data_IF_382782929688
#
_entry.id   IF_382782929688
#
_cell.length_a   1.000
_cell.length_b   1.000
_cell.length_c   1.000
_cell.angle_alpha   90.00
_cell.angle_beta   90.00
_cell.angle_gamma   90.00
#
_symmetry.space_group_name_H-M   'P 1'
#
loop_
_entity.id
_entity.type
_entity.pdbx_description
1 polymer ?
#
# COMPACT_ATOMS: atom_id res chain seq x y z
N UNK A 1 -13.21 49.99 27.39
CA UNK A 1 -12.27 48.53 27.91
C UNK A 1 -13.23 47.29 27.31
N UNK A 2 -12.88 47.16 26.47
CA UNK A 2 -13.34 45.98 25.16
C UNK A 2 -12.76 44.72 24.85
N UNK A 3 -13.62 43.65 26.24
CA UNK A 3 -12.83 42.22 26.30
C UNK A 3 -12.84 41.41 24.96
N UNK A 4 -11.59 41.64 24.33
CA UNK A 4 -11.32 40.85 22.72
C UNK A 4 -11.57 39.21 23.63
N UNK A 5 -12.56 38.73 22.92
CA UNK A 5 -13.16 37.27 23.12
C UNK A 5 -13.08 36.53 21.88
N UNK A 6 -11.91 35.65 21.65
CA UNK A 6 -11.52 34.93 20.51
C UNK A 6 -11.79 33.47 20.57
N UNK A 7 -12.48 33.27 19.69
CA UNK A 7 -13.29 31.72 19.76
C UNK A 7 -12.02 30.10 19.62
N UNK A 8 -12.13 29.88 20.76
CA UNK A 8 -10.82 28.83 20.66
C UNK A 8 -11.01 27.77 19.95
N UNK A 9 -10.55 27.45 19.12
CA UNK A 9 -10.53 26.19 17.91
C UNK A 9 -9.78 25.24 18.46
N UNK A 10 -10.81 24.44 18.96
CA UNK A 10 -9.91 23.56 18.86
C UNK A 10 -8.38 22.17 17.45
N UNK A 11 -7.66 22.92 17.41
CA UNK A 11 -6.58 22.42 16.82
C UNK A 11 -5.94 21.32 16.91
N UNK A 12 -6.89 20.40 17.47
CA UNK A 12 -5.72 18.99 17.61
C UNK A 12 -6.84 17.85 16.88
N UNK A 13 -6.37 17.25 15.71
CA UNK A 13 -6.65 16.22 15.19
C UNK A 13 -6.87 15.40 16.45
N UNK A 14 -8.20 14.75 16.57
CA UNK A 14 -8.16 13.52 17.11
C UNK A 14 -7.52 12.46 17.40
N UNK A 15 -6.33 11.87 18.19
CA UNK A 15 -5.72 10.87 18.03
C UNK A 15 -6.42 9.66 17.91
N UNK A 16 -5.84 8.78 16.66
CA UNK A 16 -6.71 7.62 16.32
C UNK A 16 -6.99 6.88 17.41
N UNK A 17 -5.89 6.44 18.56
CA UNK A 17 -5.74 5.72 20.01
C UNK A 17 -6.07 6.31 20.77
N UNK A 18 -7.03 6.72 20.71
CA UNK A 18 -7.79 7.38 22.66
C UNK A 18 -8.13 6.40 23.14
N UNK A 19 -7.92 5.70 24.29
CA UNK A 19 -8.08 4.27 24.80
C UNK A 19 -10.04 4.10 24.61
N UNK A 20 -10.44 5.13 24.46
CA UNK A 20 -11.78 4.97 24.25
C UNK A 20 -12.42 4.35 23.09
N UNK A 21 -11.53 4.44 22.17
CA UNK A 21 -11.59 4.46 20.15
C UNK A 21 -11.73 2.68 20.41
N UNK A 22 -10.55 2.34 21.11
CA UNK A 22 -10.22 0.76 21.02
C UNK A 22 -11.15 0.10 21.89
N UNK A 23 -12.64 0.02 22.71
CA UNK A 23 -13.41 0.10 23.40
C UNK A 23 -14.40 -0.99 22.02
N UNK A 24 -15.06 0.05 21.52
CA UNK A 24 -15.94 -0.13 20.06
C UNK A 24 -15.63 -1.19 18.91
N UNK A 25 -14.06 -1.35 19.48
CA UNK A 25 -13.07 -2.24 18.02
C UNK A 25 -13.45 -3.60 17.56
N UNK A 26 -14.86 -4.47 18.65
CA UNK A 26 -15.45 -5.38 18.56
C UNK A 26 -16.40 -5.44 17.30
N UNK A 27 -16.12 -5.24 16.36
CA UNK A 27 -16.76 -4.84 14.99
C UNK A 27 -15.69 -5.56 13.85
N UNK A 28 -15.44 -6.96 13.51
CA UNK A 28 -15.00 -7.19 12.17
C UNK A 28 -14.97 -6.99 11.20
N UNK A 29 -14.32 -6.51 10.31
CA UNK A 29 -14.30 -5.90 8.95
C UNK A 29 -15.25 -6.22 8.29
N UNK A 30 -16.08 -7.49 8.01
CA UNK A 30 -16.72 -8.19 7.59
C UNK A 30 -18.76 -7.46 7.92
N UNK A 31 -18.45 -6.81 8.98
CA UNK A 31 -19.68 -5.83 9.01
C UNK A 31 -19.65 -4.71 8.21
N UNK A 32 -18.91 -4.45 7.78
CA UNK A 32 -18.70 -3.03 7.08
C UNK A 32 -20.33 -3.14 5.65
N UNK A 33 -21.15 -2.42 5.49
CA UNK A 33 -21.63 -2.61 4.23
C UNK A 33 -21.14 -2.72 3.51
N UNK A 34 -21.64 -3.65 2.40
CA UNK A 34 -20.61 -3.63 0.76
C UNK A 34 -20.55 -2.74 -0.22
N UNK A 35 -21.43 -1.76 0.08
CA UNK A 35 -21.25 -0.63 -0.58
C UNK A 35 -20.57 0.25 -0.29
N UNK A 36 -19.88 0.58 1.11
CA UNK A 36 -18.82 1.10 1.95
C UNK A 36 -17.37 0.37 1.51
N UNK A 37 -17.10 -0.91 1.37
CA UNK A 37 -16.39 -1.61 0.91
C UNK A 37 -15.90 -1.74 -0.87
N UNK A 38 -16.85 -1.44 -1.16
CA UNK A 38 -16.41 -1.18 -2.83
C UNK A 38 -15.90 -0.21 -3.05
N UNK A 39 -16.70 0.89 -2.33
CA UNK A 39 -16.13 2.47 -2.23
C UNK A 39 -14.83 2.52 -2.15
N UNK A 40 -14.49 2.19 -1.07
CA UNK A 40 -12.98 2.23 -0.58
C UNK A 40 -12.01 1.37 -1.59
N UNK A 41 -12.29 0.38 -2.15
CA UNK A 41 -11.80 -0.25 -3.59
C UNK A 41 -11.62 0.87 -4.54
N UNK A 42 -12.62 1.11 -4.96
CA UNK A 42 -12.82 2.41 -5.81
C UNK A 42 -11.77 3.50 -5.88
N UNK A 43 -11.54 4.05 -4.17
CA UNK A 43 -10.38 5.04 -3.96
C UNK A 43 -9.56 4.40 -4.00
N UNK A 44 -9.06 3.52 -3.90
CA UNK A 44 -7.77 2.88 -3.76
C UNK A 44 -7.11 3.08 -5.55
N UNK A 45 -8.41 2.11 -5.96
CA UNK A 45 -7.82 1.76 -7.65
C UNK A 45 -7.81 3.38 -8.36
N UNK A 46 -8.62 3.83 -8.36
CA UNK A 46 -8.21 5.88 -8.34
C UNK A 46 -7.79 6.28 -8.11
N UNK A 47 -7.11 6.55 -6.96
CA UNK A 47 -6.09 7.68 -6.36
C UNK A 47 -4.55 6.27 -6.39
N UNK A 48 -4.45 5.29 -5.96
CA UNK A 48 -3.11 5.16 -5.42
C UNK A 48 -2.54 3.90 -7.10
N UNK A 49 -3.40 2.85 -7.14
CA UNK A 49 -2.95 1.91 -8.53
C UNK A 49 -2.38 2.72 -9.97
N UNK A 50 -2.74 4.11 -10.01
CA UNK A 50 -2.29 4.79 -11.21
C UNK A 50 -0.69 5.14 -10.94
N UNK A 51 -0.34 5.47 -9.66
CA UNK A 51 1.23 5.34 -9.50
C UNK A 51 2.06 3.92 -8.74
N UNK A 52 1.17 3.34 -8.75
CA UNK A 52 1.93 2.19 -7.91
C UNK A 52 0.72 0.75 -8.24
N UNK A 53 0.85 0.62 -9.71
CA UNK A 53 0.31 -0.46 -10.49
C UNK A 53 0.58 -1.78 -10.19
N UNK A 54 0.62 -2.21 -9.13
CA UNK A 54 1.30 -3.65 -8.42
C UNK A 54 0.37 -4.87 -8.61
N UNK A 55 -1.12 -4.35 -8.60
CA UNK A 55 -2.50 -4.99 -8.09
C UNK A 55 -3.43 -5.40 -8.98
N UNK A 56 -3.70 -6.34 -9.31
CA UNK A 56 -4.51 -6.62 -10.28
C UNK A 56 -5.98 -6.77 -9.55
N UNK A 57 -6.77 -5.76 -9.46
CA UNK A 57 -7.81 -4.88 -9.56
C UNK A 57 -9.45 -5.96 -9.62
N UNK A 58 -9.00 -6.83 -10.82
CA UNK A 58 -9.86 -8.34 -10.72
C UNK A 58 -10.29 -9.03 -9.52
N UNK A 59 -8.65 -9.41 -8.95
CA UNK A 59 -7.96 -10.54 -7.79
C UNK A 59 -8.61 -9.73 -6.81
N UNK A 60 -8.50 -8.66 -6.60
CA UNK A 60 -8.46 -8.20 -5.02
C UNK A 60 -10.23 -7.89 -5.28
N UNK A 61 -10.69 -7.23 -6.17
CA UNK A 61 -12.18 -7.22 -6.05
C UNK A 61 -13.01 -8.40 -5.86
N UNK A 62 -12.61 -9.77 -6.52
CA UNK A 62 -12.75 -11.50 -6.29
C UNK A 62 -11.99 -12.33 -4.54
N UNK A 63 -10.83 -11.44 -4.33
CA UNK A 63 -11.12 -11.69 -2.70
C UNK A 63 -11.91 -11.26 -1.59
N UNK A 64 -12.60 -9.85 -1.68
CA UNK A 64 -13.30 -9.04 -1.38
C UNK A 64 -15.07 -9.87 -1.39
N UNK A 65 -15.40 -10.49 -2.67
CA UNK A 65 -16.04 -11.27 -2.94
C UNK A 65 -16.26 -12.40 -2.29
N UNK A 66 -14.86 -13.32 -2.09
CA UNK A 66 -14.80 -14.53 -1.10
C UNK A 66 -15.02 -14.43 0.36
N UNK A 67 -14.81 -12.95 1.01
CA UNK A 67 -14.97 -13.35 2.01
C UNK A 67 -15.81 -12.46 3.23
N UNK A 68 -16.49 -11.97 1.54
CA UNK A 68 -18.32 -12.00 2.42
C UNK A 68 -18.92 -12.99 2.23
N UNK A 69 -18.64 -13.88 1.25
CA UNK A 69 -19.33 -14.94 1.18
C UNK A 69 -18.86 -16.37 2.23
N UNK A 70 -20.00 -17.49 2.55
CA UNK A 70 -19.74 -18.08 3.75
C UNK A 70 -18.35 -18.54 4.01
N UNK A 71 -17.65 -18.78 3.04
CA UNK A 71 -16.22 -19.19 3.16
C UNK A 71 -15.39 -19.14 3.24
N UNK A 72 -14.95 -18.33 4.21
CA UNK A 72 -14.00 -17.48 4.49
C UNK A 72 -12.59 -18.66 4.89
N UNK A 73 -12.15 -19.26 4.69
CA UNK A 73 -11.15 -20.16 4.60
C UNK A 73 -10.65 -20.65 2.95
N UNK A 74 -11.22 -20.14 2.39
CA UNK A 74 -10.77 -20.40 0.80
C UNK A 74 -10.15 -19.45 0.38
N UNK A 75 -9.28 -17.84 1.34
CA UNK A 75 -8.73 -16.84 0.34
C UNK A 75 -7.38 -17.34 0.86
N UNK A 76 -6.26 -16.87 0.12
CA UNK A 76 -4.58 -17.03 0.87
C UNK A 76 -4.55 -15.60 2.28
N UNK A 77 -3.77 -16.20 3.15
CA UNK A 77 -3.47 -15.02 4.03
C UNK A 77 -3.21 -14.06 3.28
N UNK A 78 -1.98 -14.21 2.58
CA UNK A 78 -1.69 -12.61 1.72
C UNK A 78 -2.59 -12.14 0.81
N UNK A 79 -3.28 -13.04 0.10
CA UNK A 79 -4.46 -12.26 -0.51
C UNK A 79 -5.56 -11.01 0.82
N UNK A 80 -5.62 -11.84 2.02
CA UNK A 80 -6.64 -11.33 2.79
C UNK A 80 -5.66 -10.02 3.17
N UNK A 81 -4.62 -10.04 3.41
CA UNK A 81 -3.71 -8.69 3.85
C UNK A 81 -3.95 -7.81 3.22
N UNK A 82 -3.47 -8.03 1.91
CA UNK A 82 -3.31 -7.51 0.32
C UNK A 82 -5.04 -6.81 1.10
N UNK A 83 -6.17 -7.02 0.60
CA UNK A 83 -7.32 -6.49 1.08
C UNK A 83 -7.70 -5.83 2.15
N UNK A 84 -7.51 -6.16 3.15
CA UNK A 84 -7.43 -5.40 4.40
C UNK A 84 -6.29 -3.59 4.43
N UNK A 85 -5.42 -3.72 3.63
CA UNK A 85 -4.53 -2.68 3.44
C UNK A 85 -5.04 -2.14 2.37
N UNK A 86 -5.56 -2.55 1.26
CA UNK A 86 -6.23 -1.56 0.26
C UNK A 86 -7.50 -0.99 0.62
N UNK A 87 -8.48 -1.45 1.38
CA UNK A 87 -9.52 -1.17 2.32
C UNK A 87 -9.30 -0.33 3.16
N UNK A 88 -8.17 0.12 3.94
CA UNK A 88 -7.51 0.93 4.75
C UNK A 88 -7.05 2.13 3.89
N UNK A 89 -6.32 1.85 2.89
CA UNK A 89 -5.96 2.80 2.05
C UNK A 89 -6.86 3.95 1.29
N UNK A 90 -7.95 2.82 0.90
CA UNK A 90 -9.10 3.02 0.01
C UNK A 90 -10.28 4.17 0.89
N UNK A 91 -9.94 3.89 2.34
CA UNK A 91 -11.01 4.60 3.46
C UNK A 91 -10.07 6.17 3.65
N UNK A 92 -8.85 6.23 3.53
CA UNK A 92 -8.41 7.66 3.60
C UNK A 92 -8.11 8.38 2.96
N UNK A 93 -8.79 7.60 1.48
CA UNK A 93 -8.94 8.72 0.37
C UNK A 93 -10.09 9.13 0.18
N UNK A 94 -10.61 9.10 0.79
CA UNK A 94 -12.11 9.57 0.41
C UNK A 94 -12.58 11.01 0.25
N UNK A 95 -12.75 11.46 -0.94
CA UNK A 95 -13.26 13.16 -0.87
C UNK A 95 -13.96 13.74 0.08
N UNK A 96 -14.81 13.02 1.02
CA UNK A 96 -15.43 13.76 2.13
C UNK A 96 -14.69 12.66 3.37
N UNK A 97 -13.60 13.73 4.20
CA UNK A 97 -13.00 12.95 5.69
C UNK A 97 -14.17 12.94 6.17
N UNK A 98 -14.46 11.73 6.27
CA UNK A 98 -15.15 11.84 7.73
C UNK A 98 -14.97 10.90 8.99
N UNK A 99 -14.99 11.41 10.05
CA UNK A 99 -14.57 10.43 11.68
C UNK A 99 -14.71 9.21 11.03
N UNK A 100 -15.58 8.63 10.21
CA UNK A 100 -16.17 7.15 10.11
C UNK A 100 -14.99 6.97 9.04
N UNK A 101 -14.49 7.11 8.47
CA UNK A 101 -13.61 6.65 7.43
C UNK A 101 -12.41 6.35 7.88
N UNK A 102 -11.88 7.62 8.87
CA UNK A 102 -10.77 7.33 9.42
C UNK A 102 -10.57 6.17 10.32
N UNK A 103 -11.88 5.97 11.74
CA UNK A 103 -12.20 4.58 12.03
C UNK A 103 -12.32 3.71 11.24
N UNK A 104 -12.52 3.37 10.46
CA UNK A 104 -12.60 2.20 9.25
C UNK A 104 -10.97 1.96 8.69
N UNK A 105 -10.49 2.53 8.27
CA UNK A 105 -9.05 2.74 8.12
C UNK A 105 -8.10 2.15 9.10
N UNK A 106 -8.21 2.43 10.23
CA UNK A 106 -7.59 1.87 11.19
C UNK A 106 -7.67 1.04 11.79
N UNK A 107 -9.13 -0.04 11.64
CA UNK A 107 -10.01 -1.16 12.06
C UNK A 107 -9.36 -1.93 10.61
N UNK A 108 -8.96 -1.74 9.75
CA UNK A 108 -8.78 -2.28 8.33
C UNK A 108 -7.17 -2.75 8.37
N UNK A 109 -6.55 -1.40 9.32
CA UNK A 109 -5.55 -1.75 8.87
C UNK A 109 -5.26 -2.64 10.30
N UNK A 110 -5.35 -2.70 11.51
CA UNK A 110 -5.53 -3.96 12.30
C UNK A 110 -5.53 -5.41 12.26
N UNK A 111 -6.84 -5.43 11.60
CA UNK A 111 -7.31 -6.39 11.01
C UNK A 111 -6.60 -7.11 10.20
N UNK A 112 -5.22 -6.24 8.87
CA UNK A 112 -4.35 -6.72 8.27
C UNK A 112 -2.78 -7.29 9.38
N UNK A 113 -2.76 -6.60 10.35
CA UNK A 113 -2.09 -7.01 11.47
C UNK A 113 -2.09 -8.29 11.91
N UNK A 114 -3.51 -8.37 12.27
CA UNK A 114 -3.76 -9.72 13.06
C UNK A 114 -3.90 -11.40 11.96
N UNK A 115 -3.82 -10.83 10.60
CA UNK A 115 -3.84 -11.60 9.96
C UNK A 115 -2.07 -12.61 9.71
N UNK A 116 -2.29 -14.47 10.28
CA UNK A 116 -0.80 -14.62 10.38
C UNK A 116 -0.38 -14.85 9.25
N UNK A 117 0.45 -13.61 8.79
CA UNK A 117 1.63 -13.87 7.71
C UNK A 117 3.05 -14.46 8.25
N UNK A 118 3.63 -16.06 8.22
CA UNK A 118 4.87 -15.70 7.79
C UNK A 118 5.35 -14.84 7.39
N UNK A 119 7.04 -14.46 7.43
CA UNK A 119 7.63 -13.83 6.48
C UNK A 119 8.51 -14.57 5.28
N UNK A 120 8.13 -14.47 4.13
CA UNK A 120 8.70 -15.48 3.15
C UNK A 120 9.07 -14.27 1.96
N UNK A 121 10.06 -14.28 1.47
CA UNK A 121 10.77 -13.45 0.18
C UNK A 121 10.02 -13.82 -1.10
N UNK A 122 8.88 -13.37 -0.98
CA UNK A 122 7.48 -13.74 -2.25
C UNK A 122 6.95 -12.09 -3.15
N UNK A 123 6.78 -12.28 -3.88
CA UNK A 123 6.21 -11.51 -4.56
C UNK A 123 5.09 -10.99 -3.66
N UNK A 124 4.45 -11.57 -3.43
CA UNK A 124 3.24 -10.93 -2.47
C UNK A 124 3.71 -10.24 -1.02
N UNK A 125 4.81 -10.85 -0.66
CA UNK A 125 5.24 -10.00 0.42
C UNK A 125 5.75 -8.72 0.10
N UNK A 126 6.65 -8.20 -0.67
CA UNK A 126 6.69 -6.89 -1.51
C UNK A 126 5.55 -6.57 -1.49
N UNK A 127 4.56 -6.85 -2.70
CA UNK A 127 3.32 -5.91 -2.45
C UNK A 127 2.78 -5.51 -1.50
N UNK A 128 2.48 -6.32 -0.02
CA UNK A 128 2.52 -6.00 1.27
C UNK A 128 3.56 -5.17 1.90
N UNK A 129 4.56 -5.37 1.79
CA UNK A 129 5.13 -4.21 2.31
C UNK A 129 5.18 -2.84 1.79
N UNK A 130 5.09 -3.06 0.58
CA UNK A 130 4.57 -1.49 0.07
C UNK A 130 3.42 -0.91 0.04
N UNK A 131 2.39 -1.98 0.60
CA UNK A 131 1.55 -1.40 1.35
C UNK A 131 1.27 -0.56 2.09
N UNK A 132 1.91 -1.34 3.05
CA UNK A 132 2.30 -1.09 4.62
C UNK A 132 3.29 0.26 4.46
N UNK A 133 4.01 0.50 4.09
CA UNK A 133 4.64 1.45 3.68
C UNK A 133 3.73 2.80 3.20
N UNK A 134 3.38 2.49 2.29
CA UNK A 134 1.92 3.68 2.01
C UNK A 134 1.34 4.04 2.80
N UNK A 135 0.47 3.35 3.72
CA UNK A 135 -0.30 3.76 4.46
C UNK A 135 0.54 4.53 5.95
N UNK A 136 1.93 3.87 6.46
CA UNK A 136 3.06 4.37 7.53
C UNK A 136 3.19 6.07 6.47
N UNK A 137 2.74 6.52 5.12
CA UNK A 137 3.00 7.71 4.89
C UNK A 137 1.39 8.52 5.64
N UNK A 138 0.59 8.38 6.06
CA UNK A 138 -0.69 9.12 6.65
C UNK A 138 -0.55 8.82 7.62
N UNK A 139 -0.07 7.81 8.69
CA UNK A 139 -0.85 7.83 10.27
C UNK A 139 1.28 7.35 10.85
N UNK A 140 1.74 7.46 11.58
CA UNK A 140 3.59 7.71 11.52
C UNK A 140 3.12 6.41 12.48
N UNK A 141 2.21 5.96 13.39
CA UNK A 141 1.85 4.90 14.57
C UNK A 141 2.13 3.73 13.74
N UNK A 142 1.48 3.47 12.22
CA UNK A 142 1.94 2.27 11.69
C UNK A 142 2.94 1.93 11.39
N UNK A 143 4.48 2.50 11.64
CA UNK A 143 5.43 2.42 11.47
C UNK A 143 6.65 3.14 10.57
N UNK A 144 7.89 2.75 10.34
CA UNK A 144 8.50 3.64 9.99
C UNK A 144 8.53 2.99 8.57
N UNK A 145 8.23 3.84 7.51
CA UNK A 145 7.88 4.08 6.23
C UNK A 145 9.47 4.19 5.57
N UNK A 146 10.22 4.42 6.09
CA UNK A 146 11.80 3.96 5.57
C UNK A 146 12.28 2.82 5.94
N UNK A 147 11.95 2.02 7.48
CA UNK A 147 12.30 0.62 7.28
C UNK A 147 11.44 0.13 6.34
N UNK A 148 10.13 0.10 6.09
CA UNK A 148 9.21 -0.55 5.46
C UNK A 148 9.54 -1.10 4.22
N UNK A 149 9.74 0.48 3.12
CA UNK A 149 10.37 0.34 2.28
C UNK A 149 11.96 -0.24 1.79
N UNK A 150 12.52 0.49 2.65
CA UNK A 150 13.76 -0.29 2.63
C UNK A 150 13.89 -2.03 3.05
N UNK A 151 13.36 -2.47 4.04
CA UNK A 151 12.69 -3.97 3.45
C UNK A 151 12.14 -4.78 2.34
N UNK A 152 11.20 -3.83 1.73
CA UNK A 152 10.49 -3.90 0.82
C UNK A 152 11.65 -4.52 -0.98
N UNK A 153 12.43 -2.93 -0.75
CA UNK A 153 13.30 -3.16 -1.46
C UNK A 153 14.53 -4.45 -1.54
N UNK A 154 15.17 -4.28 -0.13
CA UNK A 154 15.77 -5.67 -0.13
C UNK A 154 14.78 -6.98 -0.59
N UNK A 155 13.87 -7.57 -0.37
CA UNK A 155 13.02 -8.13 -0.61
C UNK A 155 12.87 -8.78 -2.42
N UNK A 156 12.68 -7.52 -2.59
CA UNK A 156 12.58 -7.05 -4.34
C UNK A 156 13.91 -7.71 -5.20
N UNK A 157 15.38 -7.53 -4.61
CA UNK A 157 16.83 -7.25 -4.83
C UNK A 157 17.00 -9.06 -4.88
N UNK A 158 16.79 -9.62 -3.23
CA UNK A 158 16.65 -11.37 -3.23
C UNK A 158 15.95 -11.55 -4.21
N UNK A 159 14.48 -11.32 -4.26
CA UNK A 159 13.96 -12.19 -5.61
C UNK A 159 14.32 -11.76 -7.50
N UNK A 160 14.89 -10.77 -7.64
CA UNK A 160 16.11 -10.69 -8.45
C UNK A 160 15.25 -9.65 -9.77
N UNK A 161 14.01 -9.11 -8.69
CA UNK A 161 13.40 -8.47 -9.79
C UNK A 161 14.07 -6.95 -10.39
N UNK A 162 15.09 -6.66 -10.09
CA UNK A 162 15.89 -5.38 -10.31
C UNK A 162 16.96 -6.25 -11.45
N UNK A 163 16.76 -7.83 -12.12
CA UNK A 163 17.57 -8.06 -13.06
C UNK A 163 16.44 -8.18 -14.42
N UNK A 164 15.06 -8.18 -14.24
CA UNK A 164 13.93 -8.46 -15.08
C UNK A 164 14.31 -7.96 -16.66
N UNK A 165 15.57 -7.19 -17.52
CA UNK A 165 15.39 -6.75 -18.47
C UNK A 165 16.86 -6.76 -19.03
N UNK A 166 17.93 -7.53 -18.49
CA UNK A 166 18.94 -7.80 -19.06
C UNK A 166 18.99 -9.00 -19.83
N UNK A 167 18.50 -9.32 -20.88
CA UNK A 167 18.82 -10.25 -22.14
C UNK A 167 20.03 -9.98 -22.36
N UNK A 168 21.14 -9.97 -22.01
CA UNK A 168 22.02 -10.27 -22.62
C UNK A 168 22.17 -11.67 -23.43
N UNK A 169 22.84 -11.49 -25.21
CA UNK A 169 22.49 -12.35 -25.97
C UNK A 169 23.25 -13.56 -25.66
N UNK A 170 23.05 -14.22 -24.25
CA UNK A 170 24.45 -15.52 -24.27
C UNK A 170 23.32 -16.03 -23.28
N UNK A 171 22.11 -15.60 -22.53
CA UNK A 171 22.07 -16.94 -21.70
C UNK A 171 20.19 -17.22 -22.16
N UNK A 172 20.64 -18.39 -22.78
CA UNK A 172 19.73 -19.87 -22.93
C UNK A 172 18.75 -19.88 -21.91
N UNK A 173 17.88 -19.89 -21.84
CA UNK A 173 16.47 -19.88 -20.75
C UNK A 173 16.29 -19.08 -19.71
N UNK A 174 15.52 -17.77 -19.71
CA UNK A 174 14.68 -16.79 -18.42
C UNK A 174 13.78 -16.13 -19.16
N UNK A 175 13.38 -16.72 -20.31
CA UNK A 175 11.89 -15.87 -21.02
C UNK A 175 10.42 -16.06 -20.63
N UNK A 176 10.53 -15.79 -18.71
CA UNK A 176 9.32 -15.67 -18.04
C UNK A 176 9.39 -14.87 -17.37
N UNK A 177 9.82 -13.38 -17.69
CA UNK A 177 9.60 -12.29 -17.28
C UNK A 177 8.25 -11.93 -16.27
N UNK A 178 7.54 -11.94 -16.03
CA UNK A 178 6.28 -11.66 -15.62
C UNK A 178 5.97 -9.78 -15.79
N UNK A 179 5.53 -9.73 -16.33
CA UNK A 179 5.40 -8.00 -16.43
C UNK A 179 4.87 -7.22 -15.71
N UNK A 180 4.49 -8.13 -14.32
CA UNK A 180 3.65 -7.84 -13.19
C UNK A 180 4.97 -7.39 -12.45
N UNK A 181 6.11 -8.21 -12.72
CA UNK A 181 7.27 -7.83 -11.28
C UNK A 181 8.12 -6.58 -12.16
N UNK A 182 8.30 -6.54 -13.13
CA UNK A 182 8.93 -5.16 -13.84
C UNK A 182 8.55 -3.88 -12.91
N UNK A 183 6.70 -3.99 -13.19
CA UNK A 183 6.20 -2.97 -12.74
C UNK A 183 6.22 -2.75 -11.57
N UNK A 184 6.07 -3.76 -10.56
CA UNK A 184 6.51 -3.85 -8.54
C UNK A 184 7.34 -3.29 -8.50
N UNK A 185 8.68 -3.92 -9.22
CA UNK A 185 10.01 -3.64 -9.33
C UNK A 185 10.00 -1.75 -9.27
N UNK A 186 9.45 -1.31 -10.22
CA UNK A 186 9.37 0.14 -10.79
C UNK A 186 8.72 0.61 -9.57
N UNK A 187 7.71 0.27 -9.64
CA UNK A 187 6.75 1.06 -8.56
C UNK A 187 7.36 1.44 -6.88
N UNK A 188 8.28 0.31 -6.52
CA UNK A 188 8.83 0.25 -5.46
C UNK A 188 10.07 1.34 -5.78
N UNK A 189 11.13 0.85 -6.67
CA UNK A 189 11.87 2.40 -7.05
C UNK A 189 11.30 3.57 -6.86
N UNK A 190 9.98 3.91 -7.23
CA UNK A 190 9.71 4.96 -7.61
C UNK A 190 9.45 5.50 -5.44
N UNK A 191 8.75 4.77 -5.25
CA UNK A 191 8.53 5.03 -3.63
C UNK A 191 9.80 5.02 -3.10
N UNK A 192 10.92 4.19 -2.95
CA UNK A 192 11.95 4.32 -1.96
C UNK A 192 12.50 6.07 -2.47
N UNK A 193 12.39 6.44 -3.81
CA UNK A 193 13.06 7.75 -4.11
C UNK A 193 12.01 8.68 -3.65
N UNK A 194 10.82 8.68 -3.67
CA UNK A 194 9.89 9.58 -2.78
C UNK A 194 10.27 9.60 -1.32
N UNK A 195 10.41 8.98 -0.69
CA UNK A 195 10.96 8.26 1.06
C UNK A 195 11.92 9.07 1.25
N UNK A 196 12.91 8.75 0.60
CA UNK A 196 14.03 8.87 0.61
C UNK A 196 14.10 10.93 0.62
N UNK A 197 13.83 11.34 -0.30
CA UNK A 197 13.91 13.04 -0.41
C UNK A 197 13.17 13.42 0.34
N UNK A 198 11.78 12.91 1.03
CA UNK A 198 10.73 13.59 1.64
C UNK A 198 11.34 13.29 3.55
N UNK A 199 12.24 12.44 3.73
CA UNK A 199 13.04 12.39 5.34
C UNK A 199 14.51 12.46 4.91
N UNK A 200 15.09 13.25 4.01
CA UNK A 200 16.39 13.42 4.00
C UNK A 200 17.01 12.39 4.10
N UNK A 201 16.78 10.94 4.27
CA UNK A 201 17.46 9.87 4.40
C UNK A 201 18.06 9.87 3.14
N UNK A 202 19.43 8.55 3.18
CA UNK A 202 20.24 7.72 2.54
C UNK A 202 19.50 6.93 1.36
N UNK A 203 19.15 6.51 0.16
CA UNK A 203 18.06 6.09 -0.55
C UNK A 203 19.13 4.66 -0.39
N UNK A 204 18.00 2.96 -0.16
CA UNK A 204 18.54 2.54 0.12
C UNK A 204 18.86 1.29 -1.23
N UNK A 205 18.57 1.93 -2.28
CA UNK A 205 19.17 1.22 -3.80
C UNK A 205 20.16 2.33 -4.58
N UNK A 206 21.15 2.66 -4.84
CA UNK A 206 22.02 3.27 -5.45
C UNK A 206 21.81 3.18 -7.28
N UNK A 207 21.74 4.24 -7.73
CA UNK A 207 21.75 3.85 -9.17
C UNK A 207 22.42 3.30 -9.89
N UNK A 208 23.68 3.09 -9.61
CA UNK A 208 24.26 2.11 -10.31
C UNK A 208 24.41 0.95 -10.20
N UNK A 209 23.68 -0.30 -9.11
CA UNK A 209 22.96 -1.46 -9.17
C UNK A 209 22.09 -2.28 -10.18
N UNK A 210 20.87 -0.68 -10.43
CA UNK A 210 19.98 -0.93 -11.30
C UNK A 210 20.64 -0.96 -12.73
N UNK A 211 20.30 -2.80 -12.96
CA UNK A 211 20.52 -3.16 -14.68
C UNK A 211 19.68 -2.81 -15.77
N UNK A 212 18.95 -2.48 -14.87
CA UNK A 212 16.99 -2.48 -15.93
C UNK A 212 17.18 -1.20 -16.94
N UNK A 213 17.31 -1.47 -18.53
CA UNK A 213 17.36 -0.61 -19.39
C UNK A 213 16.20 -0.18 -19.44
N UNK A 214 14.96 0.16 -18.74
CA UNK A 214 13.51 0.01 -19.47
C UNK A 214 12.99 1.52 -18.50
N UNK A 215 14.10 2.76 -18.27
CA UNK A 215 13.57 3.63 -17.55
C UNK A 215 12.90 4.76 -17.96
N UNK A 216 13.42 4.62 -19.29
CA UNK A 216 12.63 5.26 -20.67
C UNK A 216 11.62 5.44 -20.42
N UNK A 217 10.89 3.81 -20.70
CA UNK A 217 9.49 3.35 -21.40
C UNK A 217 8.53 3.65 -19.84
N UNK A 218 8.90 3.63 -18.82
CA UNK A 218 7.97 4.10 -17.43
C UNK A 218 8.06 5.16 -17.52
N UNK A 219 8.86 5.93 -17.56
CA UNK A 219 9.01 7.81 -17.50
C UNK A 219 7.94 8.29 -18.62
N UNK A 220 7.99 7.56 -19.28
CA UNK A 220 7.09 8.27 -20.56
C UNK A 220 5.72 7.77 -19.75
N UNK A 221 5.49 6.73 -20.00
CA UNK A 221 3.83 6.28 -19.14
C UNK A 221 3.33 7.07 -18.35
N UNK A 222 4.19 7.38 -17.01
CA UNK A 222 3.45 7.72 -16.73
C UNK A 222 3.52 8.88 -16.33
N UNK A 223 4.10 9.89 -17.43
CA UNK A 223 3.83 11.18 -17.84
C UNK A 223 2.42 11.01 -18.68
N UNK A 224 2.18 10.18 -19.07
CA UNK A 224 0.92 9.87 -20.08
C UNK A 224 -0.37 9.98 -19.34
N UNK A 225 -0.03 9.37 -17.68
CA UNK A 225 -1.84 9.17 -17.38
C UNK A 225 -1.55 10.76 -15.94
N UNK A 226 -0.54 11.05 -16.11
CA UNK A 226 -1.14 12.77 -15.15
C UNK A 226 -1.47 14.00 -16.21
N UNK A 227 -1.82 14.20 -17.55
CA UNK A 227 -2.63 15.08 -18.47
C UNK A 227 -3.98 14.06 -19.13
#
# INVERSE_FOLDING_TARGET
MNDDQTPNVPSSRPSLLSATFLQDAELQPRRAPLGLLSLYLDNYFRHVHPTFPMLSENTVRQCLRTLCSVSNLASAAADRVVLYLVLALGSLLSDEESSYDSCYSARFFHSALQEKLTYRETIDTVHILILFTLYSLFDTNAGSSWHLVDLAMRTSIILGLHHSGSSSSDAVASSDADPTNDVTFWSLYLLDRWISLALAQPVTLPNFEIRTRRLCYWAFKSRILVN
#
